data_IF_935314466235
#
_entry.id   IF_935314466235
#
_cell.length_a   1.000
_cell.length_b   1.000
_cell.length_c   1.000
_cell.angle_alpha   90.00
_cell.angle_beta   90.00
_cell.angle_gamma   90.00
#
_symmetry.space_group_name_H-M   'P 1'
#
loop_
_entity.id
_entity.type
_entity.pdbx_description
1 polymer ?
#
# COMPACT_ATOMS: atom_id res chain seq x y z
N UNK A 1 14.71 -19.71 -8.71
CA UNK A 1 15.09 -19.25 -7.95
C UNK A 1 13.81 -18.43 -7.18
N UNK A 2 13.62 -19.33 -5.64
CA UNK A 2 12.57 -18.66 -4.75
C UNK A 2 13.26 -17.00 -4.01
N UNK A 3 12.40 -16.32 -4.10
CA UNK A 3 12.62 -15.04 -3.46
C UNK A 3 12.71 -15.41 -2.14
N UNK A 4 13.49 -15.11 -1.51
CA UNK A 4 13.79 -14.98 0.13
C UNK A 4 12.36 -14.15 0.58
N UNK A 5 11.80 -15.08 2.35
CA UNK A 5 10.59 -14.75 2.45
C UNK A 5 10.88 -13.17 2.79
N UNK A 6 9.62 -12.37 3.08
CA UNK A 6 9.75 -11.14 3.37
C UNK A 6 9.80 -11.11 5.00
N UNK A 7 10.31 -9.66 5.61
CA UNK A 7 10.37 -9.98 7.26
C UNK A 7 8.96 -10.26 7.71
N UNK A 8 9.22 -11.11 8.49
CA UNK A 8 8.02 -11.15 9.42
C UNK A 8 7.09 -11.94 8.86
N UNK A 9 7.17 -12.43 7.91
CA UNK A 9 6.10 -13.18 6.69
C UNK A 9 5.69 -14.71 7.68
N UNK A 10 6.97 -15.14 8.28
CA UNK A 10 6.60 -16.51 9.21
C UNK A 10 5.47 -16.11 10.51
N UNK A 11 6.06 -14.78 11.12
CA UNK A 11 5.66 -14.56 11.88
C UNK A 11 4.22 -14.13 11.73
N UNK A 12 3.78 -13.34 10.68
CA UNK A 12 2.40 -13.36 10.62
C UNK A 12 1.56 -14.43 10.22
N UNK A 13 2.30 -15.41 9.47
CA UNK A 13 1.20 -16.46 8.88
C UNK A 13 1.11 -17.49 10.29
N UNK A 14 2.25 -17.54 11.58
CA UNK A 14 1.77 -17.87 12.20
C UNK A 14 0.39 -17.68 13.44
N UNK A 15 0.50 -16.38 13.41
CA UNK A 15 -0.42 -15.16 14.00
C UNK A 15 -1.66 -15.88 13.33
N UNK A 16 -1.92 -15.93 12.46
CA UNK A 16 -2.93 -15.89 11.57
C UNK A 16 -3.75 -17.29 11.78
N UNK A 17 -2.57 -18.36 12.06
CA UNK A 17 -3.14 -19.52 12.14
C UNK A 17 -3.20 -19.83 13.71
N UNK A 18 -3.13 -18.88 14.71
CA UNK A 18 -3.10 -18.79 15.93
C UNK A 18 -4.80 -18.57 16.17
N UNK A 19 -4.89 -17.06 15.27
CA UNK A 19 -6.41 -16.41 15.25
C UNK A 19 -7.48 -17.64 15.31
N UNK A 20 -7.20 -17.82 13.82
CA UNK A 20 -7.99 -19.26 13.46
C UNK A 20 -8.33 -20.03 14.15
N UNK A 21 -7.58 -20.69 15.53
CA UNK A 21 -7.38 -21.58 15.86
C UNK A 21 -8.53 -21.25 16.95
N UNK A 22 -8.24 -20.33 17.66
CA UNK A 22 -9.03 -19.64 18.67
C UNK A 22 -10.30 -19.40 17.89
N UNK A 23 -10.73 -19.50 16.72
CA UNK A 23 -12.05 -19.50 16.16
C UNK A 23 -12.36 -21.18 15.82
N UNK A 24 -12.18 -22.27 16.65
CA UNK A 24 -12.51 -23.53 16.17
C UNK A 24 -12.13 -23.79 14.33
N UNK A 25 -11.43 -23.20 13.77
CA UNK A 25 -10.75 -23.29 12.55
C UNK A 25 -12.16 -22.61 12.21
N UNK A 26 -13.02 -22.08 12.77
CA UNK A 26 -14.47 -21.23 11.43
C UNK A 26 -13.98 -19.98 11.65
N UNK A 27 -14.31 -19.33 10.48
CA UNK A 27 -14.23 -17.74 10.70
C UNK A 27 -15.11 -17.06 9.70
N UNK A 28 -15.53 -15.99 9.40
CA UNK A 28 -16.57 -15.27 8.76
C UNK A 28 -15.89 -14.50 7.77
N UNK A 29 -16.69 -13.76 6.70
CA UNK A 29 -15.73 -13.49 5.67
C UNK A 29 -16.71 -12.87 5.19
N UNK A 30 -16.25 -11.37 4.96
CA UNK A 30 -16.99 -10.29 4.36
C UNK A 30 -16.05 -9.77 3.24
N UNK A 31 -16.99 -10.05 1.69
CA UNK A 31 -16.11 -9.99 1.02
C UNK A 31 -16.37 -8.62 0.35
N UNK A 32 -15.33 -8.25 -0.61
CA UNK A 32 -15.71 -6.75 -0.94
C UNK A 32 -16.32 -6.95 -2.05
N UNK A 33 -16.35 -5.17 -2.79
CA UNK A 33 -17.60 -5.17 -3.98
C UNK A 33 -17.13 -6.18 -5.28
N UNK A 34 -15.70 -6.16 -5.17
CA UNK A 34 -14.79 -7.10 -6.45
C UNK A 34 -14.47 -8.61 -5.27
N UNK A 35 -15.16 -9.27 -5.26
CA UNK A 35 -15.59 -10.43 -4.96
C UNK A 35 -13.54 -11.31 -5.31
N UNK A 36 -13.53 -11.20 -6.42
CA UNK A 36 -12.40 -11.93 -6.60
C UNK A 36 -10.91 -11.18 -7.83
N UNK A 37 -10.11 -11.39 -7.04
CA UNK A 37 -8.57 -10.85 -8.14
C UNK A 37 -8.52 -11.38 -9.54
N UNK A 38 -7.67 -10.92 -10.80
CA UNK A 38 -7.36 -11.25 -11.92
C UNK A 38 -6.98 -12.81 -11.96
N UNK A 39 -6.58 -13.65 -10.53
CA UNK A 39 -6.10 -15.06 -10.36
C UNK A 39 -7.52 -16.07 -10.08
N UNK A 40 -8.04 -15.41 -9.82
CA UNK A 40 -9.81 -16.34 -8.96
C UNK A 40 -9.55 -16.51 -7.47
N UNK A 41 -8.43 -15.61 -6.89
CA UNK A 41 -8.54 -15.75 -5.94
C UNK A 41 -9.48 -14.72 -4.86
N UNK A 42 -10.51 -15.54 -3.96
CA UNK A 42 -11.45 -14.74 -2.90
C UNK A 42 -10.58 -13.60 -2.16
N UNK A 43 -11.40 -12.32 -2.41
CA UNK A 43 -10.72 -11.09 -1.88
C UNK A 43 -11.92 -10.83 -1.03
N UNK A 44 -11.28 -11.11 0.08
CA UNK A 44 -12.73 -10.78 1.77
C UNK A 44 -11.64 -10.27 2.79
N UNK A 45 -12.68 -9.73 3.44
CA UNK A 45 -12.18 -9.33 5.37
C UNK A 45 -11.98 -10.86 5.96
N UNK A 46 -11.45 -10.64 7.00
CA UNK A 46 -11.72 -11.98 7.59
C UNK A 46 -11.90 -11.97 9.18
N UNK A 47 -13.26 -12.61 9.43
CA UNK A 47 -13.47 -12.27 10.82
C UNK A 47 -13.42 -13.73 12.21
N UNK A 48 -12.68 -13.11 13.20
CA UNK A 48 -13.01 -14.62 14.10
C UNK A 48 -14.54 -14.87 14.38
N UNK A 49 -14.26 -16.03 15.37
CA UNK A 49 -15.78 -16.27 15.84
C UNK A 49 -16.31 -15.42 16.83
N UNK A 50 -15.95 -14.30 17.23
CA UNK A 50 -15.76 -13.11 18.48
C UNK A 50 -16.42 -12.16 17.71
N UNK A 51 -16.40 -12.06 16.12
CA UNK A 51 -16.41 -10.73 15.56
C UNK A 51 -15.16 -9.81 15.10
N UNK A 52 -13.90 -10.47 15.51
CA UNK A 52 -12.71 -9.76 15.85
C UNK A 52 -12.27 -9.97 14.10
N UNK A 53 -11.88 -8.66 13.49
CA UNK A 53 -11.23 -8.46 12.06
C UNK A 53 -9.74 -9.13 12.58
N UNK A 54 -9.87 -9.97 11.73
CA UNK A 54 -8.21 -10.63 12.34
C UNK A 54 -7.09 -10.00 11.14
N UNK A 55 -7.23 -9.63 10.06
CA UNK A 55 -6.76 -8.03 9.55
C UNK A 55 -5.81 -7.11 10.19
N UNK A 56 -6.79 -6.38 10.91
CA UNK A 56 -6.69 -5.28 11.91
C UNK A 56 -5.95 -5.83 13.16
N UNK A 57 -5.96 -7.09 13.86
CA UNK A 57 -5.21 -7.27 14.45
C UNK A 57 -3.50 -8.02 14.09
N UNK A 58 -3.51 -8.37 12.77
CA UNK A 58 -1.93 -8.48 12.45
C UNK A 58 -1.75 -7.00 12.22
N UNK A 59 -2.33 -6.33 11.91
CA UNK A 59 -1.65 -4.65 11.50
C UNK A 59 -1.51 -3.90 12.89
N UNK A 60 -2.34 -4.18 13.71
CA UNK A 60 -1.95 -3.81 15.52
C UNK A 60 -0.82 -4.43 16.06
N UNK A 61 -0.21 -5.44 15.40
CA UNK A 61 1.00 -6.38 16.07
C UNK A 61 1.94 -5.75 15.25
N UNK A 62 1.81 -5.25 14.15
CA UNK A 62 2.78 -4.48 13.46
C UNK A 62 2.73 -6.21 12.24
N UNK A 63 2.65 -6.74 11.87
CA UNK A 63 3.05 -8.14 11.24
C UNK A 63 2.59 -7.70 9.50
N UNK A 64 1.91 -6.53 9.42
CA UNK A 64 1.65 -6.29 7.86
C UNK A 64 1.65 -4.86 7.63
N UNK A 65 1.44 -4.34 6.54
CA UNK A 65 0.51 -3.47 6.00
C UNK A 65 -0.29 -2.92 5.31
N UNK A 66 -1.23 -2.26 5.81
CA UNK A 66 -2.47 -1.66 5.24
C UNK A 66 -2.22 -1.70 3.68
N UNK A 67 -3.39 -1.71 3.02
CA UNK A 67 -3.12 -1.88 1.49
C UNK A 67 -4.85 -1.43 1.05
N UNK A 68 -4.65 0.02 0.78
CA UNK A 68 -6.23 0.16 0.01
C UNK A 68 -6.15 0.39 -1.39
N UNK A 69 -7.03 -1.01 -1.82
CA UNK A 69 -7.43 -1.19 -3.08
C UNK A 69 -8.76 -0.94 -3.93
N UNK A 70 -8.98 0.13 -4.35
CA UNK A 70 -10.52 0.31 -4.99
C UNK A 70 -10.94 -1.02 -5.84
N UNK A 71 -12.33 -1.30 -5.84
CA UNK A 71 -13.39 -1.08 -4.76
C UNK A 71 -13.34 -1.70 -3.58
N UNK A 72 -12.51 -2.16 -3.04
CA UNK A 72 -12.42 -2.75 -1.75
C UNK A 72 -11.69 -2.41 -0.72
N UNK A 73 -12.30 -1.32 -0.59
CA UNK A 73 -11.80 -0.37 0.79
C UNK A 73 -12.85 0.04 1.98
N UNK A 74 -13.98 -1.07 2.51
CA UNK A 74 -14.71 -1.00 3.61
C UNK A 74 -14.28 -0.54 4.59
N UNK A 75 -13.17 -1.34 5.13
CA UNK A 75 -12.65 -1.44 6.39
C UNK A 75 -11.40 -0.81 6.22
N UNK A 76 -11.14 0.28 5.68
CA UNK A 76 -10.11 1.03 5.50
C UNK A 76 -9.68 2.06 6.80
N UNK A 77 -10.42 2.84 7.95
CA UNK A 77 -10.15 3.72 8.38
C UNK A 77 -9.95 2.77 9.65
N UNK A 78 -10.55 1.56 9.77
CA UNK A 78 -10.43 0.26 11.05
C UNK A 78 -8.95 -0.01 10.88
N UNK A 79 -8.58 -0.55 9.64
CA UNK A 79 -6.82 -0.85 9.39
C UNK A 79 -6.04 0.36 9.60
N UNK A 80 -6.47 1.39 9.02
CA UNK A 80 -5.56 2.07 9.02
C UNK A 80 -5.26 2.76 10.82
N UNK A 81 -6.01 2.86 11.52
CA UNK A 81 -6.03 3.05 12.81
C UNK A 81 -5.13 1.85 13.74
N UNK A 82 -5.93 0.33 13.14
CA UNK A 82 -4.86 -0.65 13.87
C UNK A 82 -2.94 -0.65 13.30
N UNK A 83 -2.73 -0.15 12.46
CA UNK A 83 -1.60 -0.15 11.81
C UNK A 83 -1.00 1.08 12.55
N UNK A 84 -1.64 2.35 12.41
CA UNK A 84 -1.12 3.66 12.90
C UNK A 84 -0.63 3.74 14.66
N UNK A 85 -1.37 2.83 15.42
CA UNK A 85 -1.41 2.32 16.33
C UNK A 85 0.50 1.44 16.59
N UNK A 86 0.24 1.00 15.61
CA UNK A 86 1.42 0.02 15.41
C UNK A 86 2.94 0.82 14.77
N UNK A 87 2.77 1.31 14.29
CA UNK A 87 3.69 2.53 14.15
C UNK A 87 4.29 3.30 15.37
N UNK A 88 2.88 3.90 15.65
CA UNK A 88 3.30 4.42 17.19
C UNK A 88 4.39 3.93 17.85
N UNK A 89 4.09 2.97 18.23
CA UNK A 89 4.49 1.44 19.24
C UNK A 89 5.79 0.77 18.82
N UNK A 90 5.91 1.24 17.86
CA UNK A 90 7.27 0.50 17.36
C UNK A 90 7.41 -0.84 17.18
N UNK A 91 5.90 -1.63 17.13
CA UNK A 91 5.99 -3.11 16.91
C UNK A 91 6.14 -3.80 15.09
N UNK A 92 6.45 -4.79 15.12
CA UNK A 92 7.35 -5.74 14.69
C UNK A 92 7.91 -5.05 13.55
N UNK A 93 7.29 -4.95 12.07
CA UNK A 93 7.65 -4.28 10.84
C UNK A 93 7.94 -2.61 11.01
N UNK A 94 7.43 -1.88 12.06
CA UNK A 94 7.79 -0.52 12.47
C UNK A 94 8.99 -0.48 13.50
N UNK A 95 9.12 -1.15 13.79
CA UNK A 95 10.55 -1.37 14.76
C UNK A 95 12.07 -0.13 14.45
N UNK A 96 11.93 -0.43 12.80
CA UNK A 96 12.91 0.28 11.91
C UNK A 96 11.93 1.07 10.81
N UNK A 97 12.20 2.04 10.38
CA UNK A 97 11.23 2.98 9.56
C UNK A 97 11.40 1.95 8.17
N UNK A 98 9.92 1.48 7.56
CA UNK A 98 10.50 0.51 6.55
C UNK A 98 9.86 1.84 5.18
N UNK A 99 10.24 2.71 5.13
CA UNK A 99 9.99 3.75 4.32
C UNK A 99 11.41 3.91 3.14
N UNK A 100 11.38 3.63 2.39
CA UNK A 100 12.47 3.77 1.53
C UNK A 100 12.61 5.33 0.59
N UNK A 101 13.39 5.78 0.73
CA UNK A 101 13.78 6.69 -0.28
C UNK A 101 13.90 6.20 -1.91
N UNK A 102 13.47 7.39 -2.76
CA UNK A 102 13.36 6.77 -3.88
C UNK A 102 14.80 6.34 -4.53
N UNK A 103 15.61 7.16 -4.24
CA UNK A 103 17.16 6.03 -4.32
C UNK A 103 17.23 5.00 -4.07
N UNK A 104 16.27 4.29 -3.01
CA UNK A 104 16.52 3.16 -2.40
C UNK A 104 15.89 1.86 -3.02
N UNK A 105 15.16 2.19 -3.83
CA UNK A 105 14.38 1.26 -5.05
C UNK A 105 14.91 0.54 -5.61
N UNK A 106 15.55 -0.52 -5.68
CA UNK A 106 16.39 -1.14 -6.46
C UNK A 106 15.44 -2.69 -7.01
N UNK A 107 13.82 -2.72 -6.58
CA UNK A 107 13.73 -4.01 -7.48
C UNK A 107 12.09 -3.65 -7.74
N UNK A 108 11.32 -4.46 -8.21
CA UNK A 108 9.76 -4.03 -8.09
C UNK A 108 9.65 -4.97 -7.19
N UNK A 109 8.74 -4.96 -6.62
CA UNK A 109 7.30 -5.12 -5.15
C UNK A 109 6.63 -4.03 -4.53
N UNK A 110 6.04 -4.62 -3.49
CA UNK A 110 5.72 -3.76 -2.41
C UNK A 110 6.52 -2.59 -1.63
N UNK A 111 6.50 -1.85 -1.72
CA UNK A 111 7.32 -0.68 -0.63
C UNK A 111 6.44 0.66 -0.50
N UNK A 112 6.59 0.92 0.56
CA UNK A 112 6.36 2.57 1.38
C UNK A 112 7.57 3.25 0.79
N UNK A 113 7.63 4.44 -0.10
CA UNK A 113 8.51 5.04 -0.46
C UNK A 113 8.23 6.67 0.32
N UNK A 114 8.67 7.18 0.58
CA UNK A 114 9.06 8.32 1.14
C UNK A 114 9.77 9.53 0.46
N UNK A 115 9.24 10.81 -0.23
CA UNK A 115 9.86 11.93 -0.86
C UNK A 115 9.40 12.91 -0.92
N UNK A 116 10.36 14.54 -1.11
CA UNK A 116 9.27 15.28 -1.76
C UNK A 116 8.96 15.09 -3.15
N UNK A 117 8.13 15.68 -3.09
CA UNK A 117 7.14 16.25 -4.92
C UNK A 117 7.81 17.30 -5.00
N UNK A 118 8.89 17.10 -6.71
CA UNK A 118 9.09 17.70 -7.38
C UNK A 118 8.23 18.24 -8.42
N UNK A 119 7.36 17.50 -9.04
CA UNK A 119 6.79 18.02 -9.47
C UNK A 119 5.48 17.44 -9.90
N UNK A 120 3.89 18.19 -10.38
CA UNK A 120 2.79 16.97 -10.33
C UNK A 120 2.21 17.64 -11.64
N UNK A 121 1.87 16.64 -12.85
CA UNK A 121 1.67 16.69 -13.83
C UNK A 121 0.05 15.88 -14.15
N UNK A 122 -0.53 16.77 -15.06
CA UNK A 122 -1.99 16.03 -15.72
C UNK A 122 -1.81 15.94 -17.04
N UNK A 123 -1.59 14.63 -18.12
CA UNK A 123 -2.22 14.33 -18.91
C UNK A 123 -2.92 13.77 -19.13
N UNK A 124 -3.24 12.96 -20.49
CA UNK A 124 -4.27 12.17 -20.99
C UNK A 124 -4.01 10.35 -20.52
N UNK A 125 -2.55 10.08 -19.92
CA UNK A 125 -2.49 9.09 -19.09
C UNK A 125 -2.68 9.19 -17.83
N UNK A 126 -3.17 10.32 -17.43
CA UNK A 126 -3.43 10.28 -15.88
C UNK A 126 -3.21 11.83 -15.29
N UNK A 127 -2.79 11.40 -13.72
CA UNK A 127 -1.91 12.13 -13.20
C UNK A 127 -0.24 11.49 -12.42
N UNK A 128 0.10 12.07 -12.29
CA UNK A 128 1.45 12.16 -12.69
C UNK A 128 2.47 12.72 -11.31
N UNK A 129 2.95 12.37 -10.39
CA UNK A 129 3.34 12.95 -9.17
C UNK A 129 4.75 12.25 -9.13
N UNK A 130 6.19 13.07 -9.42
CA UNK A 130 7.30 13.31 -9.68
C UNK A 130 7.90 12.93 -8.07
N UNK A 131 8.43 12.14 -7.43
CA UNK A 131 9.14 12.65 -6.35
C UNK A 131 10.82 12.49 -6.86
N UNK A 132 11.34 13.49 -5.97
CA UNK A 132 12.93 13.49 -6.28
C UNK A 132 13.71 12.52 -6.06
N UNK A 133 14.59 11.76 -6.91
CA UNK A 133 15.27 10.40 -6.70
C UNK A 133 14.51 9.57 -7.82
N UNK A 134 13.81 9.46 -8.82
CA UNK A 134 13.79 8.75 -9.67
C UNK A 134 12.74 7.97 -9.53
N UNK A 135 11.22 8.06 -8.74
CA UNK A 135 9.94 7.27 -8.61
C UNK A 135 9.28 8.32 -8.97
N UNK A 136 8.46 7.80 -10.03
CA UNK A 136 7.07 8.93 -10.40
C UNK A 136 5.69 7.77 -9.71
N UNK A 137 4.39 8.43 -8.66
CA UNK A 137 3.48 7.78 -7.92
C UNK A 137 2.26 8.32 -9.66
N UNK A 138 1.89 7.65 -10.03
CA UNK A 138 0.55 7.47 -10.84
C UNK A 138 -0.82 6.81 -10.80
N UNK A 139 -1.55 7.78 -11.18
CA UNK A 139 -3.53 7.96 -10.83
C UNK A 139 -3.76 7.55 -12.18
N UNK A 140 -3.81 6.27 -12.71
CA UNK A 140 -4.92 6.57 -13.85
C UNK A 140 -5.65 7.26 -14.25
N UNK A 141 -6.81 7.78 -15.27
CA UNK A 141 -7.81 8.70 -15.74
C UNK A 141 -8.96 8.27 -14.82
N UNK A 142 -9.35 6.52 -14.94
CA UNK A 142 -10.10 5.76 -14.33
C UNK A 142 -10.09 6.02 -12.47
N UNK A 143 -9.27 6.54 -12.38
CA UNK A 143 -8.85 6.33 -10.59
C UNK A 143 -8.66 7.29 -10.30
N UNK A 144 -8.91 8.60 -10.72
CA UNK A 144 -9.05 10.05 -10.24
C UNK A 144 -10.10 10.36 -9.59
N UNK A 145 -11.22 9.98 -10.07
CA UNK A 145 -12.31 10.62 -9.58
C UNK A 145 -12.58 9.85 -7.74
N UNK A 146 -11.56 8.75 -7.38
CA UNK A 146 -11.71 8.52 -5.95
C UNK A 146 -11.05 9.43 -5.16
N UNK A 147 -9.77 10.52 -5.64
CA UNK A 147 -8.68 11.74 -5.07
C UNK A 147 -9.26 12.78 -5.10
N UNK A 148 -9.25 13.89 -3.86
CA UNK A 148 -9.79 15.06 -4.16
C UNK A 148 -8.72 16.03 -4.90
N UNK A 149 -9.20 16.40 -6.01
CA UNK A 149 -8.74 16.79 -7.07
C UNK A 149 -7.76 18.33 -6.34
N UNK A 150 -7.85 19.09 -5.66
CA UNK A 150 -7.44 20.23 -5.27
C UNK A 150 -6.48 19.84 -4.25
N UNK A 151 -6.64 18.92 -3.66
CA UNK A 151 -5.42 18.07 -2.63
C UNK A 151 -4.24 17.92 -3.46
N UNK A 152 -4.38 16.98 -4.76
CA UNK A 152 -3.41 16.49 -5.23
C UNK A 152 -2.69 17.69 -5.99
N UNK A 153 -3.19 18.34 -6.34
CA UNK A 153 -3.15 20.02 -7.17
C UNK A 153 -1.68 20.77 -6.20
N UNK A 154 -2.36 20.69 -4.77
CA UNK A 154 -1.39 21.35 -4.01
C UNK A 154 0.07 20.17 -3.13
N UNK A 155 0.23 19.43 -4.10
CA UNK A 155 1.33 18.45 -3.41
C UNK A 155 2.69 18.46 -3.95
N UNK A 156 2.95 19.89 -4.87
CA UNK A 156 3.97 20.18 -5.53
C UNK A 156 4.74 20.93 -3.77
N UNK A 157 6.16 20.39 -4.00
CA UNK A 157 7.04 20.94 -2.62
C UNK A 157 6.40 20.44 -1.44
N UNK A 158 5.71 19.08 -1.48
CA UNK A 158 5.17 18.63 0.11
C UNK A 158 5.71 17.41 0.20
N UNK A 159 6.14 16.86 1.09
CA UNK A 159 7.07 15.70 1.75
C UNK A 159 5.85 14.76 1.79
N UNK A 160 5.91 13.61 0.92
CA UNK A 160 4.79 12.79 0.78
C UNK A 160 5.11 11.08 0.97
N UNK A 161 4.93 10.29 1.79
CA UNK A 161 4.87 8.43 1.97
C UNK A 161 3.65 8.04 1.07
N UNK A 162 4.24 7.60 0.28
CA UNK A 162 3.12 6.89 -1.10
C UNK A 162 3.51 5.04 -0.61
N UNK A 163 2.16 4.27 -0.55
CA UNK A 163 2.63 2.97 -0.73
C UNK A 163 1.82 2.26 -1.63
N UNK A 164 2.33 1.20 -2.41
CA UNK A 164 1.68 0.08 -3.62
C UNK A 164 3.21 -0.60 -4.21
N UNK A 165 2.42 -1.11 -5.45
CA UNK A 165 3.60 -2.00 -6.05
C UNK A 165 4.34 -1.22 -6.62
N UNK A 166 5.39 -1.13 -6.69
CA UNK A 166 6.38 -0.51 -7.55
C UNK A 166 6.98 -1.12 -8.75
N UNK A 167 7.04 -0.70 -10.16
CA UNK A 167 7.30 -1.08 -11.39
C UNK A 167 8.50 -0.57 -11.64
N UNK A 168 9.12 -1.35 -12.51
CA UNK A 168 10.49 -1.38 -13.11
C UNK A 168 9.86 -1.02 -14.76
N UNK A 169 9.55 0.31 -15.22
CA UNK A 169 9.31 0.93 -16.13
C UNK A 169 10.32 1.07 -17.39
N UNK A 170 11.66 0.13 -17.03
CA UNK A 170 12.42 0.09 -18.37
C UNK A 170 12.45 -1.07 -18.77
N UNK A 171 11.19 -1.79 -18.37
CA UNK A 171 10.75 -3.36 -18.76
C UNK A 171 10.03 -3.40 -20.14
N UNK A 172 9.58 -2.17 -19.90
CA UNK A 172 8.31 -2.08 -20.80
C UNK A 172 8.37 -1.69 -22.12
N UNK A 173 9.48 -0.99 -23.13
CA UNK A 173 9.92 -0.91 -24.03
C UNK A 173 11.04 0.47 -23.65
N UNK A 174 10.95 0.66 -23.05
CA UNK A 174 12.41 1.89 -22.61
C UNK A 174 11.92 3.19 -21.77
N UNK A 175 12.85 3.72 -21.61
CA UNK A 175 12.33 4.96 -20.85
C UNK A 175 12.71 6.31 -22.07
N UNK A 176 11.90 7.26 -22.11
CA UNK A 176 12.31 8.20 -22.51
C UNK A 176 13.44 9.28 -21.61
N UNK A 177 13.70 10.23 -22.64
CA UNK A 177 14.85 11.01 -21.50
C UNK A 177 13.41 12.11 -20.79
N UNK A 178 14.18 11.69 -19.40
CA UNK A 178 13.69 12.51 -17.89
C UNK A 178 12.64 12.09 -17.20
N UNK A 179 12.46 10.54 -17.85
CA UNK A 179 11.40 9.97 -17.51
C UNK A 179 11.73 9.21 -15.98
N UNK A 180 11.15 8.86 -14.83
CA UNK A 180 11.10 7.92 -13.82
C UNK A 180 11.23 6.63 -14.55
N UNK A 181 12.56 5.93 -14.01
CA UNK A 181 12.30 4.50 -14.07
C UNK A 181 11.43 3.71 -13.24
N UNK A 182 11.61 4.05 -11.88
CA UNK A 182 10.51 3.41 -11.15
C UNK A 182 8.71 4.08 -10.99
N UNK A 183 7.63 3.23 -11.18
CA UNK A 183 6.53 3.56 -11.19
C UNK A 183 5.52 3.29 -9.60
N UNK A 184 4.68 3.78 -9.12
CA UNK A 184 4.32 3.32 -8.02
C UNK A 184 2.72 3.73 -8.25
N UNK A 185 1.54 2.87 -8.91
CA UNK A 185 0.14 3.21 -9.00
C UNK A 185 -1.05 2.85 -7.85
N UNK A 186 -1.37 4.05 -7.91
CA UNK A 186 -2.67 4.31 -6.69
C UNK A 186 -4.00 3.97 -7.50
N UNK A 187 -4.46 3.50 -6.53
CA UNK A 187 -5.94 3.66 -6.77
C UNK A 187 -7.04 3.68 -5.48
N UNK A 188 -6.41 4.61 -4.61
CA UNK A 188 -6.64 5.28 -3.41
C UNK A 188 -6.22 6.19 -2.94
N UNK A 189 -6.96 7.14 -2.07
CA UNK A 189 -5.82 8.65 -1.81
C UNK A 189 -5.15 7.47 -0.38
N UNK A 190 -5.81 6.89 0.53
CA UNK A 190 -5.56 5.97 1.79
C UNK A 190 -4.31 5.24 1.12
N UNK A 191 -3.54 4.91 0.16
CA UNK A 191 -2.23 4.57 -0.17
C UNK A 191 -1.42 6.10 -0.38
N UNK A 192 -1.89 7.49 -0.11
CA UNK A 192 -0.97 8.42 -0.13
C UNK A 192 -0.76 9.33 1.11
N UNK A 193 0.34 9.52 1.80
CA UNK A 193 -0.29 10.39 2.97
C UNK A 193 0.84 11.97 2.76
N UNK A 194 0.49 13.24 3.20
CA UNK A 194 1.28 14.26 3.21
C UNK A 194 2.20 14.09 4.76
N UNK A 195 3.43 14.03 4.26
CA UNK A 195 4.22 13.93 6.03
C UNK A 195 3.51 15.27 6.67
N UNK A 196 3.51 15.22 7.76
CA UNK A 196 3.39 16.81 9.06
C UNK A 196 4.49 16.65 8.89
N UNK A 197 5.10 18.28 8.98
CA UNK A 197 6.54 19.02 8.89
C UNK A 197 6.40 19.19 10.61
#
# INVERSE_FOLDING_TARGET
KGQSAEPFSDAARKRLQTLVAKSDGRVGLLTGKQAQDRYGRTLAHVFGADGSNLEAQLLAEGLGYQVAIAPNVALLDCQQAAESSARAAGLGLWRQSPVLAPQQITRSGFALVGGKVSQVQRNRGGLWIDLQGGLVVHIAPNQLANFDQDSLASLQGAQVEARGWVLDRSRRGGLKSGQARWMLSLTHPGMLKVAAH
#
